data_IF_024240611773
#
_entry.id   IF_024240611773
#
_cell.length_a   1.000
_cell.length_b   1.000
_cell.length_c   1.000
_cell.angle_alpha   90.00
_cell.angle_beta   90.00
_cell.angle_gamma   90.00
#
_symmetry.space_group_name_H-M   'P 1'
#
loop_
_entity.id
_entity.type
_entity.pdbx_description
1 polymer ?
#
# COMPACT_ATOMS: atom_id res chain seq x y z
N UNK A 1 -11.72 10.50 37.74
CA UNK A 1 -12.60 11.01 37.11
C UNK A 1 -13.12 12.17 36.27
N UNK A 2 -12.57 13.11 37.77
CA UNK A 2 -13.10 14.53 37.30
C UNK A 2 -12.01 14.56 35.91
N UNK A 3 -11.18 14.75 35.73
CA UNK A 3 -10.39 15.47 35.09
C UNK A 3 -10.84 15.18 33.29
N UNK A 4 -11.12 13.33 32.80
CA UNK A 4 -11.68 12.71 32.35
C UNK A 4 -13.29 13.68 32.18
N UNK A 5 -13.67 14.11 33.08
CA UNK A 5 -15.24 14.58 32.86
C UNK A 5 -15.15 15.90 32.60
N UNK A 6 -14.14 16.65 33.17
CA UNK A 6 -13.88 17.99 32.43
C UNK A 6 -13.91 18.00 31.05
N UNK A 7 -12.67 17.35 30.73
CA UNK A 7 -12.08 17.21 29.23
C UNK A 7 -13.21 17.00 27.99
N UNK A 8 -13.84 16.06 28.16
CA UNK A 8 -15.13 15.36 27.65
C UNK A 8 -16.35 16.34 27.82
N UNK A 9 -16.51 16.92 29.18
CA UNK A 9 -17.62 18.01 28.98
C UNK A 9 -17.53 19.48 28.62
N UNK A 10 -16.20 19.60 29.14
CA UNK A 10 -16.32 21.48 28.95
C UNK A 10 -14.65 21.75 27.57
N UNK A 11 -13.81 20.94 27.87
CA UNK A 11 -12.85 21.46 27.45
C UNK A 11 -13.19 20.91 25.66
N UNK A 12 -13.39 20.17 26.00
CA UNK A 12 -13.42 19.34 24.02
C UNK A 12 -14.75 19.80 22.89
N UNK A 13 -15.83 20.47 24.09
CA UNK A 13 -17.34 21.69 23.48
C UNK A 13 -16.43 22.72 23.41
N UNK A 14 -15.90 23.00 24.15
CA UNK A 14 -15.20 24.54 24.27
C UNK A 14 -14.25 25.02 23.22
N UNK A 15 -13.15 23.98 22.95
CA UNK A 15 -12.08 24.36 21.70
C UNK A 15 -12.58 23.99 20.27
N UNK A 16 -13.94 22.75 20.35
CA UNK A 16 -14.46 22.66 19.10
C UNK A 16 -15.42 23.87 18.32
N UNK A 17 -16.22 24.38 19.22
CA UNK A 17 -16.94 25.77 19.01
C UNK A 17 -16.30 26.96 18.77
N UNK A 18 -14.65 26.79 18.77
CA UNK A 18 -13.88 27.80 18.73
C UNK A 18 -13.26 27.76 16.96
N UNK A 19 -13.50 26.75 16.65
CA UNK A 19 -12.90 25.83 14.76
C UNK A 19 -13.85 27.10 13.79
N UNK A 20 -13.40 27.96 13.41
CA UNK A 20 -13.77 28.72 12.07
C UNK A 20 -14.69 27.67 11.15
N UNK A 21 -15.64 26.86 10.86
CA UNK A 21 -15.89 26.52 9.86
C UNK A 21 -16.72 27.20 9.20
N UNK A 22 -16.27 27.30 7.31
CA UNK A 22 -17.03 28.36 7.00
C UNK A 22 -17.83 27.71 6.47
N UNK A 23 -18.98 28.03 6.28
CA UNK A 23 -20.38 27.44 5.24
C UNK A 23 -21.04 27.98 4.09
N UNK A 24 -19.57 28.78 3.49
CA UNK A 24 -19.63 28.80 2.02
C UNK A 24 -18.16 29.10 1.47
N UNK A 25 -17.90 28.85 0.24
CA UNK A 25 -16.60 28.91 -0.39
C UNK A 25 -15.93 30.40 -0.36
N UNK A 26 -16.68 31.27 -0.43
CA UNK A 26 -16.33 32.87 -0.23
C UNK A 26 -15.72 33.13 1.36
N UNK A 27 -16.23 32.06 2.70
CA UNK A 27 -15.83 32.56 3.29
C UNK A 27 -14.76 31.73 3.80
N UNK A 28 -14.36 30.48 3.55
CA UNK A 28 -12.77 29.87 3.46
C UNK A 28 -12.36 30.77 2.86
N UNK A 29 -11.99 31.45 1.52
CA UNK A 29 -11.04 32.10 1.40
C UNK A 29 -10.44 33.68 2.14
N UNK A 30 -11.41 34.09 2.96
CA UNK A 30 -11.88 34.86 4.19
C UNK A 30 -11.06 34.87 5.25
N UNK A 31 -10.54 33.76 5.29
CA UNK A 31 -9.78 33.14 6.76
C UNK A 31 -8.87 33.74 7.13
N UNK A 32 -8.30 34.67 8.08
CA UNK A 32 -7.00 34.86 8.66
C UNK A 32 -6.41 33.62 8.53
N UNK A 33 -4.87 34.25 8.41
CA UNK A 33 -3.68 33.17 8.71
C UNK A 33 -3.72 32.17 10.41
N UNK A 34 -4.60 32.49 11.42
CA UNK A 34 -4.42 32.22 12.48
C UNK A 34 -5.97 31.46 12.38
N UNK A 35 -6.74 31.59 12.20
CA UNK A 35 -7.59 30.75 11.51
C UNK A 35 -7.64 29.56 10.75
N UNK A 36 -6.96 29.93 9.81
CA UNK A 36 -6.24 28.49 8.71
C UNK A 36 -5.43 28.00 9.62
N UNK A 37 -4.59 28.11 10.58
CA UNK A 37 -3.80 27.06 11.26
C UNK A 37 -4.29 26.16 12.72
N UNK A 38 -5.56 26.83 13.38
CA UNK A 38 -6.43 25.91 14.00
C UNK A 38 -7.31 25.19 13.16
N UNK A 39 -7.69 25.34 12.09
CA UNK A 39 -8.24 24.79 10.88
C UNK A 39 -7.12 23.64 10.53
N UNK A 40 -6.22 23.78 10.15
CA UNK A 40 -5.20 22.80 9.36
C UNK A 40 -4.89 21.73 10.32
N UNK A 41 -4.30 22.31 11.73
CA UNK A 41 -4.20 21.66 13.10
C UNK A 41 -5.07 20.76 13.56
N UNK A 42 -6.48 21.06 13.24
CA UNK A 42 -8.18 19.95 13.75
C UNK A 42 -7.82 18.98 12.87
N UNK A 43 -8.11 19.30 11.41
CA UNK A 43 -8.02 18.52 10.51
C UNK A 43 -7.44 17.53 10.40
N UNK A 44 -6.11 17.92 10.93
CA UNK A 44 -4.69 17.17 10.50
C UNK A 44 -4.93 16.15 11.66
N UNK A 45 -4.86 16.72 12.70
CA UNK A 45 -5.41 15.78 14.21
C UNK A 45 -6.66 14.60 13.85
N UNK A 46 -7.77 14.85 13.64
CA UNK A 46 -8.69 14.39 13.02
C UNK A 46 -8.86 13.05 11.91
N UNK A 47 -7.96 14.01 10.82
CA UNK A 47 -7.83 12.69 9.70
C UNK A 47 -5.94 11.74 9.85
N UNK A 48 -5.38 12.55 11.02
CA UNK A 48 -4.62 11.70 11.18
C UNK A 48 -5.28 10.21 12.48
N UNK A 49 -5.93 10.52 13.53
CA UNK A 49 -6.69 9.69 14.25
C UNK A 49 -7.94 8.43 13.41
N UNK A 50 -8.79 9.53 12.51
CA UNK A 50 -9.60 8.33 11.79
C UNK A 50 -8.45 7.39 10.40
N UNK A 51 -7.45 7.66 10.27
CA UNK A 51 -6.67 7.04 9.00
C UNK A 51 -5.99 6.21 10.05
N UNK A 52 -5.64 5.94 11.48
CA UNK A 52 -5.12 5.23 12.31
C UNK A 52 -6.31 3.95 12.33
N UNK A 53 -6.86 4.69 13.02
CA UNK A 53 -8.30 3.32 13.32
C UNK A 53 -8.60 2.93 11.86
N UNK A 54 -8.70 3.44 11.12
CA UNK A 54 -9.15 2.56 9.86
C UNK A 54 -7.83 1.72 9.07
N UNK A 55 -6.77 2.13 9.12
CA UNK A 55 -5.55 1.76 8.66
C UNK A 55 -5.86 0.19 8.70
N UNK A 56 -5.63 -0.24 9.84
CA UNK A 56 -5.90 -2.14 10.38
C UNK A 56 -7.07 -2.79 9.45
N UNK A 57 -7.33 -2.36 9.06
CA UNK A 57 -9.21 -2.76 8.98
C UNK A 57 -9.04 -2.58 7.00
N UNK A 58 -8.82 -1.45 6.59
CA UNK A 58 -8.20 -1.21 5.73
C UNK A 58 -7.24 -2.02 4.77
N UNK A 59 -6.04 -2.23 5.52
CA UNK A 59 -5.27 -3.37 5.06
C UNK A 59 -5.69 -5.09 5.39
N UNK A 60 -6.79 -4.70 6.05
CA UNK A 60 -6.81 -6.37 6.18
C UNK A 60 -8.15 -7.12 5.08
N UNK A 61 -8.99 -5.64 4.82
CA UNK A 61 -10.03 -6.32 3.75
C UNK A 61 -9.85 -5.62 2.36
N UNK A 62 -9.36 -4.39 2.30
CA UNK A 62 -8.99 -3.71 1.21
C UNK A 62 -7.69 -3.82 0.70
N UNK A 63 -6.48 -4.13 1.06
CA UNK A 63 -5.19 -4.38 1.38
C UNK A 63 -4.69 -5.27 -0.03
N UNK A 64 -5.84 -5.30 -1.19
CA UNK A 64 -5.75 -6.48 -1.86
C UNK A 64 -4.40 -6.51 -2.54
N UNK A 65 -4.23 -7.91 -2.87
CA UNK A 65 -2.35 -7.93 -3.41
C UNK A 65 -2.12 -6.53 -4.43
N UNK A 66 -1.12 -6.04 -4.13
CA UNK A 66 0.12 -5.10 -4.88
C UNK A 66 0.31 -6.53 -5.74
N UNK A 67 -0.34 -5.99 -7.34
CA UNK A 67 0.37 -6.78 -8.34
C UNK A 67 2.00 -6.89 -8.32
N UNK A 68 2.17 -7.87 -7.91
CA UNK A 68 3.76 -8.54 -7.60
C UNK A 68 4.60 -8.61 -8.68
N UNK A 69 5.29 -7.57 -9.85
CA UNK A 69 6.31 -7.70 -10.71
C UNK A 69 6.46 -8.85 -10.94
N UNK A 70 6.39 -10.13 -11.49
CA UNK A 70 6.95 -11.35 -11.36
C UNK A 70 8.37 -11.05 -12.52
N UNK A 71 8.19 -10.74 -13.56
CA UNK A 71 9.69 -10.87 -14.23
C UNK A 71 10.25 -9.11 -13.58
N UNK A 72 11.30 -9.36 -13.56
CA UNK A 72 12.32 -8.14 -12.93
C UNK A 72 12.86 -7.78 -14.12
N UNK A 73 13.84 -8.65 -14.80
CA UNK A 73 14.97 -8.64 -15.66
C UNK A 73 14.86 -8.74 -17.31
N UNK A 74 14.31 -10.00 -17.43
CA UNK A 74 13.88 -10.65 -18.94
C UNK A 74 13.27 -9.98 -19.86
N UNK A 75 13.84 -9.56 -20.62
CA UNK A 75 13.36 -9.40 -22.02
C UNK A 75 12.45 -8.44 -22.12
N UNK A 76 12.65 -7.31 -21.39
CA UNK A 76 11.80 -5.86 -20.68
C UNK A 76 11.47 -4.79 -21.63
N UNK A 77 12.13 -5.20 -23.00
CA UNK A 77 11.29 -4.19 -24.23
C UNK A 77 10.21 -4.73 -24.84
N UNK A 78 10.09 -6.35 -24.35
CA UNK A 78 9.17 -7.03 -25.38
C UNK A 78 7.81 -6.60 -24.37
N UNK A 79 6.37 -6.47 -25.12
CA UNK A 79 5.02 -5.96 -24.23
C UNK A 79 4.98 -7.55 -23.75
N UNK A 80 5.39 -8.97 -24.41
CA UNK A 80 4.83 -10.04 -23.82
C UNK A 80 6.10 -10.85 -23.91
N UNK A 81 6.38 -11.60 -23.34
CA UNK A 81 7.30 -12.48 -22.89
C UNK A 81 6.92 -13.71 -23.23
N UNK A 82 7.24 -14.18 -24.15
CA UNK A 82 7.20 -15.70 -24.76
C UNK A 82 7.87 -16.47 -25.49
N UNK A 83 8.46 -17.77 -25.59
CA UNK A 83 9.59 -18.64 -25.67
C UNK A 83 8.85 -19.46 -27.16
N UNK A 84 9.13 -19.33 -27.98
CA UNK A 84 8.68 -20.95 -28.94
C UNK A 84 9.75 -21.67 -29.19
N UNK A 85 9.40 -23.06 -29.10
CA UNK A 85 10.40 -24.33 -28.75
C UNK A 85 9.99 -25.45 -29.41
N UNK A 86 10.61 -25.86 -30.42
CA UNK A 86 10.05 -27.63 -31.17
C UNK A 86 10.51 -28.25 -30.80
N UNK A 87 9.74 -29.26 -29.94
CA UNK A 87 9.82 -30.52 -29.36
C UNK A 87 10.99 -31.41 -29.80
N UNK A 88 11.13 -31.29 -30.99
CA UNK A 88 12.45 -32.28 -31.14
C UNK A 88 13.77 -31.71 -31.30
N UNK A 89 13.82 -30.40 -30.80
CA UNK A 89 14.98 -30.05 -29.89
C UNK A 89 15.29 -30.03 -28.62
N UNK A 90 14.23 -31.09 -27.90
CA UNK A 90 14.22 -31.16 -26.83
C UNK A 90 15.17 -32.34 -26.50
N UNK A 91 16.26 -32.63 -25.28
CA UNK A 91 16.63 -33.80 -24.91
C UNK A 91 15.47 -35.04 -24.15
N UNK A 92 15.67 -35.69 -23.92
CA UNK A 92 15.00 -36.68 -23.18
C UNK A 92 14.57 -36.10 -22.21
N UNK A 93 15.20 -34.92 -21.12
CA UNK A 93 14.39 -34.03 -19.96
C UNK A 93 15.18 -32.74 -19.96
N UNK A 94 13.81 -32.34 -20.44
CA UNK A 94 14.12 -30.28 -20.02
C UNK A 94 13.10 -29.20 -19.10
N UNK A 95 13.72 -28.92 -18.51
CA UNK A 95 13.34 -28.09 -17.58
C UNK A 95 13.40 -26.38 -17.83
N UNK A 96 12.25 -25.79 -17.87
CA UNK A 96 11.43 -24.76 -17.70
C UNK A 96 11.62 -23.50 -17.16
N UNK A 97 12.14 -22.37 -16.95
CA UNK A 97 11.93 -21.68 -15.97
C UNK A 97 10.69 -21.05 -15.67
N UNK A 98 10.32 -21.06 -14.63
CA UNK A 98 8.60 -20.55 -14.08
C UNK A 98 8.40 -19.72 -12.79
N UNK A 99 9.98 -19.11 -12.56
CA UNK A 99 10.48 -18.28 -11.44
C UNK A 99 10.94 -16.81 -11.97
N UNK A 100 10.79 -16.65 -13.86
CA UNK A 100 11.70 -15.24 -13.86
C UNK A 100 13.41 -14.77 -13.05
N UNK A 101 13.61 -15.89 -12.82
CA UNK A 101 14.81 -15.59 -12.71
C UNK A 101 16.16 -16.44 -12.53
N UNK A 102 15.92 -17.42 -13.55
CA UNK A 102 16.85 -17.75 -14.60
C UNK A 102 17.43 -16.51 -15.17
N UNK A 103 19.23 -17.25 -15.06
CA UNK A 103 19.93 -16.45 -16.04
C UNK A 103 20.02 -17.26 -17.21
N UNK A 104 19.71 -18.36 -17.66
CA UNK A 104 19.46 -19.37 -18.86
C UNK A 104 18.09 -19.27 -19.50
N UNK A 105 17.27 -17.81 -19.23
CA UNK A 105 15.99 -18.17 -20.15
C UNK A 105 15.78 -18.69 -20.95
N UNK A 106 15.22 -19.54 -21.49
CA UNK A 106 13.97 -19.90 -20.56
C UNK A 106 14.21 -20.86 -19.82
N UNK A 107 15.28 -21.72 -19.87
CA UNK A 107 15.52 -22.81 -19.12
C UNK A 107 15.53 -23.02 -17.45
N UNK A 108 15.67 -23.77 -16.96
CA UNK A 108 15.99 -24.15 -15.37
C UNK A 108 16.81 -23.95 -15.42
N UNK A 109 17.74 -22.97 -14.22
CA UNK A 109 18.72 -23.39 -13.87
C UNK A 109 19.23 -22.95 -12.25
N UNK A 110 17.92 -23.70 -11.51
CA UNK A 110 17.42 -23.51 -10.15
C UNK A 110 17.62 -22.31 -9.55
N UNK A 111 17.76 -21.79 -9.70
CA UNK A 111 17.52 -20.00 -9.26
C UNK A 111 16.46 -19.79 -8.66
N UNK A 112 14.74 -20.78 -8.46
CA UNK A 112 14.17 -20.48 -7.89
C UNK A 112 14.36 -21.16 -6.17
N UNK A 113 15.39 -22.06 -6.41
CA UNK A 113 15.51 -22.18 -4.93
C UNK A 113 15.76 -21.23 -3.95
N UNK A 114 16.91 -20.31 -4.47
CA UNK A 114 17.34 -19.48 -3.08
C UNK A 114 16.11 -18.29 -3.04
N UNK A 115 15.04 -18.21 -4.24
CA UNK A 115 13.94 -17.41 -4.48
C UNK A 115 13.01 -17.71 -3.58
N UNK A 116 12.90 -19.20 -3.31
CA UNK A 116 11.99 -19.85 -2.62
C UNK A 116 12.06 -19.65 -1.25
N UNK A 117 13.38 -20.16 -1.16
CA UNK A 117 13.94 -19.66 0.54
C UNK A 117 14.01 -18.57 0.92
N UNK A 118 14.23 -17.38 0.53
CA UNK A 118 14.14 -15.67 0.61
C UNK A 118 12.37 -15.54 0.78
N UNK A 119 11.72 -16.07 0.21
CA UNK A 119 9.99 -15.51 -0.09
C UNK A 119 9.01 -16.71 0.65
N UNK A 120 9.61 -18.26 1.22
CA UNK A 120 8.68 -18.85 1.24
C UNK A 120 7.97 -18.81 2.58
N UNK A 121 8.02 -18.35 3.24
CA UNK A 121 7.32 -17.39 4.52
C UNK A 121 6.01 -16.48 4.05
N UNK A 122 6.16 -15.50 2.98
CA UNK A 122 4.99 -14.70 2.63
C UNK A 122 3.83 -14.91 1.46
N UNK A 123 3.89 -16.65 1.13
CA UNK A 123 3.03 -17.00 0.58
C UNK A 123 2.55 -18.06 0.57
N UNK A 124 1.87 -18.15 2.18
CA UNK A 124 1.46 -19.61 2.92
C UNK A 124 -0.10 -18.27 2.48
N UNK A 125 -1.26 -19.10 2.22
CA UNK A 125 -2.67 -18.36 2.41
C UNK A 125 -2.89 -18.67 4.16
N UNK A 126 -2.91 -18.06 5.06
CA UNK A 126 -3.85 -18.24 6.60
C UNK A 126 -5.08 -19.19 6.24
#
# INVERSE_FOLDING_TARGET
>A
MEAISYLVRDAVPSYLSSIPIPTSFSGFIKLSVKEWAHLVSFSAVLGGASYLAVKPYYDQYMGAQKDSIMNFRIEKQKEKVYDIIDVEDLGEKTNFCRCWRSKKWPFCDGSHNAFNKLHWRQRRPR
#
